data_IF_202336751444
#
_entry.id   IF_202336751444
#
_cell.length_a   1.000
_cell.length_b   1.000
_cell.length_c   1.000
_cell.angle_alpha   90.00
_cell.angle_beta   90.00
_cell.angle_gamma   90.00
#
_symmetry.space_group_name_H-M   'P 1'
#
loop_
_entity.id
_entity.type
_entity.pdbx_description
1 polymer ?
#
# COMPACT_ATOMS: atom_id res chain seq x y z
N UNK A 1 -4.79 -20.32 1.09
CA UNK A 1 -4.94 -20.80 2.45
C UNK A 1 -4.61 -22.12 2.54
N UNK A 2 -5.69 -23.02 2.06
CA UNK A 2 -5.07 -24.79 1.72
C UNK A 2 -3.78 -25.02 1.22
N UNK A 3 -3.79 -24.42 0.12
CA UNK A 3 -2.36 -25.08 -0.58
C UNK A 3 -0.96 -24.52 -0.13
N UNK A 4 -0.68 -23.51 1.10
CA UNK A 4 -0.08 -23.26 1.82
C UNK A 4 0.51 -23.51 3.19
N UNK A 5 -0.98 -24.27 3.96
CA UNK A 5 -1.20 -24.24 5.43
C UNK A 5 -1.39 -26.01 5.24
N UNK A 6 -0.83 -26.94 4.53
CA UNK A 6 -1.26 -28.13 4.28
C UNK A 6 -2.66 -28.95 4.86
N UNK A 7 -3.38 -28.29 4.28
CA UNK A 7 -4.56 -28.60 4.50
C UNK A 7 -5.30 -29.35 2.91
N UNK A 8 -5.84 -31.05 3.36
CA UNK A 8 -6.11 -31.42 2.21
C UNK A 8 -8.10 -32.11 2.03
N UNK A 9 -8.47 -31.48 3.41
CA UNK A 9 -9.91 -31.66 3.37
C UNK A 9 -10.46 -30.91 2.04
N UNK A 10 -11.66 -31.75 1.62
CA UNK A 10 -13.20 -31.07 0.92
C UNK A 10 -13.31 -29.77 1.42
N UNK A 11 -13.87 -29.08 0.54
CA UNK A 11 -13.08 -28.57 -0.96
C UNK A 11 -11.94 -28.15 -1.11
N UNK A 12 -10.58 -28.57 -1.71
CA UNK A 12 -9.81 -28.99 -2.29
C UNK A 12 -8.85 -27.79 -2.38
N UNK A 13 -7.49 -27.17 -1.85
CA UNK A 13 -7.42 -26.13 -2.77
C UNK A 13 -7.28 -25.97 -4.19
N UNK A 14 -7.61 -26.48 -4.86
CA UNK A 14 -7.31 -26.71 -6.51
C UNK A 14 -8.78 -26.60 -6.49
N UNK A 15 -9.75 -27.15 -5.99
CA UNK A 15 -11.46 -26.94 -5.95
C UNK A 15 -11.23 -25.45 -6.21
N UNK A 16 -11.13 -24.89 -4.77
CA UNK A 16 -10.89 -23.24 -4.23
C UNK A 16 -10.82 -22.58 -5.41
N UNK A 17 -9.10 -22.85 -5.99
CA UNK A 17 -8.77 -22.24 -6.92
C UNK A 17 -9.81 -21.48 -8.17
N UNK A 18 -10.21 -23.00 -8.42
CA UNK A 18 -10.67 -23.44 -9.58
C UNK A 18 -12.20 -22.49 -9.60
N UNK A 19 -12.60 -22.39 -8.32
CA UNK A 19 -13.69 -21.31 -7.90
C UNK A 19 -13.39 -20.22 -7.91
N UNK A 20 -12.43 -19.55 -7.23
CA UNK A 20 -12.36 -18.82 -7.56
C UNK A 20 -11.78 -17.66 -8.44
N UNK A 21 -11.51 -18.35 -9.83
CA UNK A 21 -11.22 -18.00 -11.36
C UNK A 21 -12.42 -18.31 -11.81
N UNK A 22 -13.09 -18.96 -11.55
CA UNK A 22 -14.76 -18.79 -12.41
C UNK A 22 -15.34 -17.87 -12.07
N UNK A 23 -15.18 -17.48 -10.40
CA UNK A 23 -16.29 -16.24 -9.77
C UNK A 23 -15.69 -15.08 -10.32
N UNK A 24 -14.15 -14.82 -10.64
CA UNK A 24 -13.71 -13.56 -10.66
C UNK A 24 -14.09 -13.35 -12.33
N UNK A 25 -13.55 -14.12 -12.81
CA UNK A 25 -14.18 -14.20 -14.15
C UNK A 25 -16.05 -14.10 -15.10
N UNK A 26 -16.87 -14.68 -13.81
CA UNK A 26 -17.86 -14.06 -14.11
C UNK A 26 -18.01 -12.62 -14.21
N UNK A 27 -17.10 -12.06 -12.52
CA UNK A 27 -17.31 -10.62 -12.78
C UNK A 27 -17.03 -9.73 -14.03
N UNK A 28 -15.74 -10.24 -14.28
CA UNK A 28 -14.87 -9.42 -15.41
C UNK A 28 -15.95 -9.66 -17.05
N UNK A 29 -16.56 -10.65 -16.59
CA UNK A 29 -17.47 -10.77 -18.51
C UNK A 29 -18.61 -10.28 -18.07
N UNK A 30 -19.27 -10.16 -17.12
CA UNK A 30 -20.32 -9.14 -16.81
C UNK A 30 -20.55 -7.90 -17.22
N UNK A 31 -19.08 -6.96 -17.41
CA UNK A 31 -18.92 -5.90 -18.37
C UNK A 31 -19.66 -4.75 -17.29
N UNK A 32 -19.76 -4.80 -16.23
CA UNK A 32 -20.26 -3.60 -15.06
C UNK A 32 -19.52 -2.78 -14.39
N UNK A 33 -18.36 -3.61 -14.84
CA UNK A 33 -16.93 -2.69 -13.77
C UNK A 33 -15.73 -2.64 -14.95
N UNK A 34 -15.27 -1.46 -14.77
CA UNK A 34 -13.87 -1.07 -15.04
C UNK A 34 -12.85 -0.48 -14.66
N UNK A 35 -11.71 -0.91 -15.27
CA UNK A 35 -10.52 0.00 -14.35
C UNK A 35 -10.83 1.43 -14.69
N UNK A 36 -10.36 2.48 -13.71
CA UNK A 36 -10.97 3.72 -14.27
C UNK A 36 -9.47 4.56 -14.38
N UNK A 37 -9.35 5.41 -15.52
CA UNK A 37 -8.35 5.68 -15.97
C UNK A 37 -8.27 7.28 -15.29
N UNK A 38 -7.06 7.71 -14.74
CA UNK A 38 -6.65 9.03 -14.20
C UNK A 38 -7.73 10.16 -15.54
N UNK A 39 -7.63 10.00 -16.63
CA UNK A 39 -8.65 10.84 -17.90
C UNK A 39 -10.26 10.11 -17.54
N UNK A 40 -10.27 9.54 -17.03
CA UNK A 40 -12.37 9.23 -16.88
C UNK A 40 -12.68 10.50 -16.07
N UNK A 41 -14.11 10.53 -16.72
CA UNK A 41 -14.88 11.91 -15.86
C UNK A 41 -15.06 11.34 -14.46
N UNK A 42 -14.87 12.21 -13.40
CA UNK A 42 -14.90 11.89 -12.09
C UNK A 42 -13.68 10.74 -11.64
N UNK A 43 -13.05 10.91 -12.05
CA UNK A 43 -11.31 10.03 -11.96
C UNK A 43 -10.59 11.57 -11.58
N UNK A 44 -10.54 12.46 -12.42
CA UNK A 44 -9.99 13.72 -12.35
C UNK A 44 -10.41 14.30 -11.31
N UNK A 45 -10.58 13.97 -10.25
CA UNK A 45 -10.60 14.59 -9.20
C UNK A 45 -9.57 15.27 -8.67
N UNK A 46 -8.72 16.28 -9.34
CA UNK A 46 -7.63 17.15 -9.12
C UNK A 46 -8.78 18.31 -8.90
N UNK A 47 -8.31 19.36 -7.46
CA UNK A 47 -8.54 19.90 -7.07
C UNK A 47 -9.01 21.40 -8.32
N UNK A 48 -7.91 20.91 -9.47
CA UNK A 48 -8.07 22.15 -10.12
C UNK A 48 -6.97 20.90 -11.45
N UNK A 49 -6.75 21.46 -12.78
CA UNK A 49 -6.20 20.87 -14.04
C UNK A 49 -4.68 20.72 -13.44
N UNK A 50 -4.12 19.62 -14.04
CA UNK A 50 -2.88 19.08 -14.39
C UNK A 50 -2.49 18.41 -13.21
N UNK A 51 -3.13 18.36 -11.51
CA UNK A 51 -2.46 17.75 -10.66
C UNK A 51 -1.95 16.08 -10.91
N UNK A 52 -1.11 15.17 -10.55
CA UNK A 52 -0.15 14.16 -11.13
C UNK A 52 -0.59 13.19 -10.18
N UNK A 53 -1.39 12.80 -9.73
CA UNK A 53 -2.35 12.25 -8.67
C UNK A 53 -3.43 11.25 -8.65
N UNK A 54 -3.56 11.24 -10.20
CA UNK A 54 -4.88 10.67 -10.38
C UNK A 54 -5.87 9.09 -9.67
N UNK A 55 -4.52 8.45 -10.28
CA UNK A 55 -4.90 7.17 -8.79
C UNK A 55 -5.74 7.40 -7.61
N UNK A 56 -4.40 7.91 -6.46
CA UNK A 56 -4.59 8.86 -4.91
C UNK A 56 -6.58 9.57 -5.71
N UNK A 57 -6.57 10.30 -6.18
CA UNK A 57 -8.09 10.70 -6.59
C UNK A 57 -9.04 9.83 -6.70
N UNK A 58 -8.86 8.47 -6.98
CA UNK A 58 -10.12 7.70 -7.01
C UNK A 58 -10.63 7.41 -5.28
N UNK A 59 -9.51 7.65 -4.60
CA UNK A 59 -10.03 6.79 -3.48
C UNK A 59 -10.75 8.13 -2.24
N UNK A 60 -10.34 9.38 -2.95
CA UNK A 60 -11.29 10.95 -2.47
C UNK A 60 -12.49 11.21 -3.40
N UNK A 61 -13.55 10.48 -2.97
CA UNK A 61 -14.73 10.82 -3.69
C UNK A 61 -15.79 10.71 -2.84
N UNK A 62 -16.86 12.14 -2.99
CA UNK A 62 -17.92 11.96 -1.97
C UNK A 62 -19.20 10.87 -2.48
N UNK A 63 -19.50 10.25 -3.90
CA UNK A 63 -19.64 9.50 -4.32
C UNK A 63 -18.99 8.40 -5.43
N UNK A 64 -19.00 7.33 -4.88
CA UNK A 64 -18.58 5.96 -5.48
C UNK A 64 -19.34 5.15 -6.50
N UNK A 65 -20.55 5.22 -6.09
CA UNK A 65 -21.87 4.39 -7.05
C UNK A 65 -21.66 4.97 -8.58
N UNK A 66 -20.96 5.93 -8.97
CA UNK A 66 -20.56 6.25 -10.11
C UNK A 66 -19.06 6.01 -10.51
N UNK A 67 -18.60 5.43 -9.80
CA UNK A 67 -17.02 4.86 -10.17
C UNK A 67 -17.35 3.91 -10.62
N UNK A 68 -16.66 3.53 -11.68
CA UNK A 68 -17.19 1.77 -12.33
C UNK A 68 -16.27 0.60 -12.06
N UNK A 69 -14.89 1.24 -11.42
CA UNK A 69 -14.14 0.46 -10.21
C UNK A 69 -15.01 0.26 -9.08
N UNK A 70 -15.87 0.81 -8.80
CA UNK A 70 -16.58 0.45 -7.20
C UNK A 70 -17.60 -0.76 -7.91
N UNK A 71 -17.64 -2.15 -6.88
CA UNK A 71 -18.38 -2.60 -6.84
C UNK A 71 -18.92 -3.04 -5.72
N UNK A 72 -18.80 -2.75 -4.68
CA UNK A 72 -19.49 -2.19 -2.97
C UNK A 72 -18.31 -1.07 -2.52
N UNK A 73 -19.56 0.15 -2.09
CA UNK A 73 -18.75 1.01 -1.32
C UNK A 73 -19.50 1.37 -0.16
N UNK A 74 -18.72 1.52 0.72
CA UNK A 74 -19.24 2.53 1.90
C UNK A 74 -19.70 3.85 1.75
N UNK A 75 -21.61 4.09 2.19
CA UNK A 75 -21.33 5.55 1.52
C UNK A 75 -21.35 6.50 3.07
N UNK A 76 -20.30 7.66 3.16
CA UNK A 76 -20.61 8.38 4.26
C UNK A 76 -20.95 10.06 3.83
N UNK A 77 -22.07 10.42 4.78
CA UNK A 77 -22.45 11.66 4.77
C UNK A 77 -22.61 12.57 6.05
N UNK A 78 -22.30 13.32 5.57
CA UNK A 78 -22.22 14.34 6.68
C UNK A 78 -23.12 14.13 7.58
N UNK A 79 -23.29 14.68 8.82
CA UNK A 79 -24.41 14.86 10.09
C UNK A 79 -24.78 13.40 10.60
N UNK A 80 -24.67 12.23 9.45
CA UNK A 80 -25.09 10.81 9.72
C UNK A 80 -23.67 10.01 10.11
N UNK A 81 -22.75 9.91 9.54
CA UNK A 81 -21.76 9.03 9.51
C UNK A 81 -20.45 10.22 8.44
N UNK A 82 -19.66 9.84 9.04
CA UNK A 82 -18.51 10.32 8.82
C UNK A 82 -16.89 9.49 9.27
N UNK A 83 -15.72 9.70 8.24
CA UNK A 83 -14.43 9.54 9.10
C UNK A 83 -13.48 10.16 9.12
N UNK A 84 -12.13 9.56 9.24
CA UNK A 84 -10.79 10.60 9.60
C UNK A 84 -9.92 10.12 8.79
N UNK A 85 -10.29 9.60 7.05
CA UNK A 85 -9.07 8.71 6.53
C UNK A 85 -8.36 9.76 5.34
N UNK A 86 -9.20 10.53 5.60
CA UNK A 86 -9.00 11.85 4.36
C UNK A 86 -7.64 13.05 4.86
N UNK A 87 -7.55 12.76 6.33
CA UNK A 87 -6.37 13.27 7.17
C UNK A 87 -5.21 12.29 6.97
N UNK A 88 -3.95 12.94 6.88
CA UNK A 88 -3.20 12.56 7.03
C UNK A 88 -2.69 12.63 8.65
N UNK A 89 -1.82 11.54 9.04
CA UNK A 89 -1.48 10.48 10.33
C UNK A 89 -0.32 10.45 10.61
N UNK A 90 -0.08 9.96 11.80
CA UNK A 90 1.61 9.60 12.27
C UNK A 90 2.09 8.33 11.99
N UNK A 91 1.45 7.80 11.19
CA UNK A 91 2.17 6.22 10.44
C UNK A 91 2.75 6.48 9.07
N UNK A 92 3.72 5.39 9.16
CA UNK A 92 4.57 5.33 7.94
C UNK A 92 4.73 3.88 7.71
N UNK A 93 5.13 4.04 6.06
CA UNK A 93 5.37 2.85 5.34
C UNK A 93 6.80 2.50 5.61
N UNK A 94 6.75 1.02 5.36
CA UNK A 94 8.23 0.69 5.00
C UNK A 94 9.34 0.54 4.49
N UNK A 95 10.73 0.56 4.62
CA UNK A 95 11.48 0.62 3.02
C UNK A 95 11.30 -0.88 2.75
N UNK A 96 10.88 -1.78 3.61
CA UNK A 96 10.57 -3.20 2.57
C UNK A 96 9.14 -2.97 1.43
N UNK A 97 8.39 -1.87 1.67
CA UNK A 97 7.26 -1.79 0.78
C UNK A 97 7.93 -0.43 -0.45
N UNK A 98 8.58 0.68 0.55
CA UNK A 98 9.22 1.53 -1.06
C UNK A 98 9.63 1.04 -1.68
N UNK A 99 10.78 -0.01 -1.84
CA UNK A 99 11.54 -0.77 -2.27
C UNK A 99 10.87 -1.94 -3.11
N UNK A 100 9.61 -2.24 -3.00
CA UNK A 100 8.77 -3.15 -3.75
C UNK A 100 7.98 -2.63 -5.19
N UNK A 101 7.98 -1.18 -5.23
CA UNK A 101 8.04 -0.66 -6.44
C UNK A 101 8.87 -0.68 -7.21
N UNK A 102 8.26 -0.97 -8.67
CA UNK A 102 9.27 -1.46 -9.98
C UNK A 102 10.01 -0.21 -10.67
N UNK A 103 11.04 -0.46 -11.21
CA UNK A 103 11.26 1.03 -12.16
C UNK A 103 10.67 0.80 -13.07
N UNK A 104 10.46 2.06 -14.13
CA UNK A 104 9.61 2.22 -15.28
C UNK A 104 9.52 1.41 -16.31
N UNK A 105 10.64 1.07 -16.53
CA UNK A 105 10.77 -0.24 -17.81
C UNK A 105 10.55 -1.98 -17.00
N UNK A 106 9.36 -1.78 -15.83
CA UNK A 106 8.80 -3.22 -15.47
C UNK A 106 9.75 -4.02 -14.40
N UNK A 107 11.36 -3.53 -14.22
CA UNK A 107 12.34 -4.25 -13.71
C UNK A 107 11.99 -3.96 -12.16
N UNK A 108 12.76 -4.84 -11.53
CA UNK A 108 13.27 -4.42 -9.70
C UNK A 108 14.20 -3.47 -9.67
N UNK A 109 14.43 -2.39 -8.67
CA UNK A 109 15.34 -1.82 -8.63
C UNK A 109 17.01 -2.55 -8.50
N UNK A 110 16.90 -3.91 -8.09
CA UNK A 110 18.19 -4.27 -7.93
C UNK A 110 18.60 -5.11 -9.37
N UNK A 111 17.45 -5.08 -10.50
CA UNK A 111 17.54 -5.18 -11.76
C UNK A 111 17.72 -4.11 -12.88
N UNK A 112 17.35 -2.89 -12.32
CA UNK A 112 17.06 -1.88 -13.49
C UNK A 112 18.04 -1.15 -13.18
N UNK A 113 18.82 -0.76 -14.54
CA UNK A 113 19.85 0.22 -14.79
C UNK A 113 18.81 2.07 -14.95
N UNK A 114 17.78 2.06 -14.93
CA UNK A 114 16.85 3.18 -14.44
C UNK A 114 16.61 3.71 -12.84
N UNK A 115 16.82 2.84 -12.02
CA UNK A 115 16.67 3.11 -10.54
C UNK A 115 17.79 3.97 -10.08
N UNK A 116 17.72 5.34 -9.87
CA UNK A 116 18.43 6.11 -9.29
C UNK A 116 19.24 6.36 -7.77
N UNK A 117 18.89 4.75 -7.05
CA UNK A 117 19.16 5.43 -5.83
C UNK A 117 18.65 5.69 -4.71
N UNK A 118 19.29 5.59 -3.29
CA UNK A 118 18.32 5.93 -2.04
C UNK A 118 19.14 7.65 -1.47
N UNK A 119 19.75 7.76 -2.08
CA UNK A 119 20.27 9.28 -1.74
C UNK A 119 19.78 10.48 -0.88
N UNK A 120 18.62 10.53 -1.74
CA UNK A 120 17.67 11.12 -1.24
C UNK A 120 15.86 10.65 -1.94
N UNK A 121 14.84 10.87 -0.82
CA UNK A 121 13.41 10.26 -1.70
C UNK A 121 13.13 10.47 -3.16
N UNK A 122 13.55 11.94 -3.27
CA UNK A 122 13.38 11.73 -4.56
C UNK A 122 14.28 11.14 -6.07
N UNK A 123 15.37 10.99 -5.32
CA UNK A 123 16.22 10.17 -6.48
C UNK A 123 15.58 8.19 -6.10
N UNK A 124 15.34 8.49 -4.96
CA UNK A 124 14.46 6.60 -4.46
C UNK A 124 13.29 6.77 -5.75
N UNK A 125 12.43 7.88 -5.52
CA UNK A 125 10.82 7.59 -6.33
C UNK A 125 11.17 7.74 -7.74
N UNK A 126 12.59 8.58 -8.32
CA UNK A 126 12.58 8.89 -9.60
C UNK A 126 12.45 7.68 -11.11
N UNK A 127 12.09 7.86 -12.38
CA UNK A 127 11.78 6.66 -12.53
C UNK A 127 11.13 5.49 -12.01
N UNK A 128 9.92 5.57 -11.20
CA UNK A 128 9.60 4.50 -10.29
C UNK A 128 8.21 4.32 -11.10
N UNK A 129 7.84 3.38 -10.64
CA UNK A 129 6.17 3.11 -10.62
C UNK A 129 5.20 4.63 -10.10
N UNK A 130 4.32 4.78 -10.82
CA UNK A 130 3.63 6.12 -10.45
C UNK A 130 2.64 6.14 -9.38
N UNK A 131 2.17 5.04 -9.14
CA UNK A 131 1.90 4.62 -7.74
C UNK A 131 2.58 4.83 -6.81
N UNK A 132 3.85 4.81 -6.71
CA UNK A 132 5.01 5.19 -5.15
C UNK A 132 4.25 6.78 -5.18
N UNK A 133 4.79 7.53 -5.75
CA UNK A 133 4.40 8.67 -5.39
C UNK A 133 3.23 9.40 -5.46
N UNK A 134 2.18 8.82 -5.47
CA UNK A 134 0.36 8.51 -5.46
C UNK A 134 -0.12 7.97 -3.99
N UNK A 135 1.38 7.36 -3.72
CA UNK A 135 1.15 6.60 -2.18
C UNK A 135 1.57 6.47 -1.21
N UNK A 136 3.08 7.57 -1.73
CA UNK A 136 3.97 8.23 -0.63
C UNK A 136 4.23 9.33 -0.77
N UNK A 137 4.13 10.04 0.18
CA UNK A 137 4.39 11.67 0.28
C UNK A 137 5.21 12.29 -0.54
N UNK A 138 5.45 13.52 -1.28
CA UNK A 138 6.79 13.65 -2.02
C UNK A 138 6.04 15.09 -2.88
N UNK A 139 6.94 16.06 -3.38
CA UNK A 139 6.85 16.50 -4.09
C UNK A 139 5.94 16.96 -5.10
N UNK A 140 5.19 15.46 -5.49
CA UNK A 140 3.77 15.25 -6.40
C UNK A 140 2.42 15.67 -6.06
N UNK A 141 2.48 15.90 -4.31
CA UNK A 141 1.27 16.30 -3.57
C UNK A 141 1.96 17.72 -3.17
N UNK A 142 1.95 19.14 -3.89
CA UNK A 142 2.65 20.25 -3.67
C UNK A 142 1.94 20.94 -2.28
N UNK A 143 0.31 21.10 -2.69
CA UNK A 143 -0.03 21.77 -1.95
C UNK A 143 -1.51 21.73 -1.05
N UNK A 144 -2.03 22.04 -0.29
CA UNK A 144 -3.62 21.73 0.01
C UNK A 144 -4.18 22.68 0.28
N UNK A 145 -5.75 23.03 -0.12
CA UNK A 145 -6.24 23.81 -0.76
C UNK A 145 -7.24 24.11 0.55
N UNK A 146 -7.51 25.51 0.99
CA UNK A 146 -8.23 26.02 2.31
C UNK A 146 -9.77 25.66 1.75
N UNK A 147 -10.68 25.86 3.22
CA UNK A 147 -11.84 26.16 2.58
C UNK A 147 -12.30 27.70 2.08
N UNK A 148 -11.55 28.58 2.10
CA UNK A 148 -11.84 29.94 0.98
C UNK A 148 -10.76 29.74 -0.23
N UNK A 149 -10.54 28.63 -0.25
CA UNK A 149 -9.78 28.54 -1.66
C UNK A 149 -8.92 28.77 -2.05
N UNK A 150 -7.73 29.28 -1.10
CA UNK A 150 -6.10 29.52 -0.89
C UNK A 150 -5.68 28.13 -0.99
N UNK A 151 -4.32 28.30 -1.73
CA UNK A 151 -3.40 27.01 -1.89
C UNK A 151 -2.10 27.24 -0.91
N UNK A 152 -2.21 26.31 0.53
CA UNK A 152 -1.03 25.92 1.14
C UNK A 152 0.14 25.45 0.58
N UNK A 153 1.02 25.57 0.86
CA UNK A 153 1.83 24.40 0.36
C UNK A 153 2.54 23.74 1.23
N UNK A 154 2.49 22.43 0.99
CA UNK A 154 2.40 20.90 2.03
C UNK A 154 4.38 21.30 1.55
N UNK A 155 4.50 21.56 3.18
CA UNK A 155 6.14 21.48 4.01
C UNK A 155 6.38 20.97 4.45
N UNK A 156 7.87 19.72 4.48
CA UNK A 156 7.93 19.38 6.06
C UNK A 156 8.86 20.81 6.83
N UNK A 157 8.89 22.38 6.73
CA UNK A 157 9.36 23.51 7.46
C UNK A 157 8.74 23.65 7.49
N UNK A 158 8.20 24.69 8.62
CA UNK A 158 7.28 25.62 9.27
C UNK A 158 7.45 26.84 8.45
N UNK A 159 8.07 27.32 6.88
CA UNK A 159 7.65 27.80 6.05
C UNK A 159 6.85 27.71 5.05
N UNK A 160 5.45 27.50 5.72
CA UNK A 160 4.41 27.10 5.53
C UNK A 160 3.51 28.88 4.40
N UNK A 161 3.90 28.82 2.79
CA UNK A 161 3.63 29.91 2.06
C UNK A 161 2.34 29.85 1.40
N UNK A 162 1.89 30.48 1.56
CA UNK A 162 -0.05 30.74 0.72
C UNK A 162 0.31 31.63 -0.29
N UNK A 163 -0.95 30.71 -1.60
CA UNK A 163 -1.41 31.28 -2.49
C UNK A 163 -2.54 31.20 -3.12
N UNK A 164 -2.20 32.55 -3.77
CA UNK A 164 -4.28 33.18 -4.09
C UNK A 164 -4.44 31.87 -5.06
N UNK A 165 -5.96 31.83 -5.03
CA UNK A 165 -6.49 30.85 -5.88
C UNK A 165 -5.79 30.75 -7.52
N UNK A 166 -6.07 31.70 -7.76
CA UNK A 166 -5.01 32.83 -8.96
C UNK A 166 -3.92 32.51 -9.78
N UNK A 167 -3.13 32.08 -8.59
CA UNK A 167 -1.89 31.77 -8.65
C UNK A 167 -0.83 30.59 -8.60
N UNK A 168 -0.24 30.15 -9.46
CA UNK A 168 0.27 28.65 -9.45
C UNK A 168 1.52 28.74 -8.72
N UNK A 169 1.39 27.58 -7.63
CA UNK A 169 3.11 27.61 -6.74
C UNK A 169 4.10 26.71 -7.90
N UNK A 170 4.79 27.07 -7.53
CA UNK A 170 5.94 26.47 -8.69
C UNK A 170 6.28 25.19 -8.06
N UNK A 171 6.64 24.05 -9.49
CA UNK A 171 6.19 22.52 -8.74
C UNK A 171 7.62 22.39 -7.61
N UNK A 172 8.62 22.84 -7.33
CA UNK A 172 9.15 22.81 -6.16
C UNK A 172 9.42 23.12 -5.03
N UNK A 173 8.59 23.51 -4.61
CA UNK A 173 7.96 24.10 -3.11
C UNK A 173 8.25 23.27 -2.15
N UNK A 174 7.78 21.88 -2.08
CA UNK A 174 7.73 20.80 -1.04
C UNK A 174 8.91 20.39 -0.77
N UNK A 175 9.96 21.26 -0.18
CA UNK A 175 11.06 21.08 0.01
C UNK A 175 11.72 19.99 0.77
N UNK A 176 10.50 19.36 1.62
CA UNK A 176 10.74 18.53 2.37
C UNK A 176 9.98 17.08 3.17
N UNK A 177 9.26 16.51 2.09
CA UNK A 177 8.62 15.12 2.43
C UNK A 177 8.79 14.33 2.71
N UNK A 178 8.18 13.83 3.69
CA UNK A 178 8.23 12.93 4.47
C UNK A 178 8.59 12.34 5.75
N UNK A 179 9.02 13.87 6.43
CA UNK A 179 9.46 13.62 7.86
C UNK A 179 8.57 14.44 9.05
N UNK A 180 8.01 15.49 8.96
CA UNK A 180 7.12 16.05 9.69
C UNK A 180 6.04 15.95 9.91
N UNK A 181 5.65 14.20 9.76
CA UNK A 181 4.39 13.17 10.45
C UNK A 181 4.44 11.96 10.17
N UNK A 182 5.18 11.37 10.16
CA UNK A 182 5.44 9.90 10.13
C UNK A 182 7.02 9.26 10.75
N UNK A 183 6.56 8.20 11.33
CA UNK A 183 7.58 7.57 11.94
C UNK A 183 8.74 7.14 10.85
N UNK A 184 8.49 6.85 9.72
CA UNK A 184 9.62 6.17 8.52
C UNK A 184 10.14 6.87 7.85
N UNK A 185 9.57 7.93 7.27
CA UNK A 185 10.38 8.59 5.71
C UNK A 185 9.46 8.69 4.66
N UNK A 186 8.23 7.62 5.15
CA UNK A 186 7.49 7.03 3.67
C UNK A 186 6.16 7.09 4.33
N UNK A 187 5.54 9.02 4.50
CA UNK A 187 3.96 8.97 4.89
C UNK A 187 3.15 8.47 3.75
N UNK A 188 2.12 8.19 4.42
CA UNK A 188 1.19 7.36 3.13
C UNK A 188 -0.04 8.65 2.70
N UNK A 189 -0.48 8.80 1.57
CA UNK A 189 -0.73 9.95 1.26
C UNK A 189 -2.16 9.02 0.12
N UNK A 190 -2.32 8.16 -0.31
CA UNK A 190 -3.60 7.29 -1.44
C UNK A 190 -4.77 7.91 -0.70
N UNK A 191 -4.98 7.78 0.02
CA UNK A 191 -6.35 8.23 0.90
C UNK A 191 -6.52 9.59 1.52
N UNK A 192 -5.54 10.61 1.83
CA UNK A 192 -5.17 11.91 2.11
C UNK A 192 -5.77 12.71 0.93
N UNK A 193 -6.62 13.44 1.06
CA UNK A 193 -7.56 14.98 0.65
C UNK A 193 -6.72 15.94 0.66
N UNK A 194 -6.64 16.95 -0.70
CA UNK A 194 -5.99 18.29 -0.85
C UNK A 194 -6.87 19.15 -0.53
N UNK A 195 -8.10 18.62 0.27
CA UNK A 195 -8.82 19.84 0.66
C UNK A 195 -8.98 19.74 2.16
N UNK A 196 -8.79 21.08 2.47
CA UNK A 196 -8.45 21.00 4.08
C UNK A 196 -10.05 20.80 4.42
N UNK A 197 -10.76 20.99 4.16
CA UNK A 197 -12.35 20.78 4.67
C UNK A 197 -12.50 19.14 5.31
N UNK A 198 -11.54 18.47 4.44
CA UNK A 198 -12.37 16.88 4.28
C UNK A 198 -10.96 16.29 5.46
N UNK A 199 -9.44 17.12 5.52
CA UNK A 199 -8.56 16.69 6.23
C UNK A 199 -8.69 17.45 8.24
N UNK A 200 -10.09 18.42 8.28
CA UNK A 200 -9.90 19.20 9.34
C UNK A 200 -10.80 18.17 9.99
N UNK A 201 -10.13 18.59 11.42
CA UNK A 201 -11.11 18.00 13.10
C UNK A 201 -11.62 16.39 12.33
N UNK A 202 -12.00 15.71 14.17
CA UNK A 202 -12.48 14.50 13.80
C UNK A 202 -13.50 14.48 13.20
N UNK A 203 -14.37 13.41 12.04
CA UNK A 203 -15.55 12.90 12.13
C UNK A 203 -15.91 13.87 11.10
N UNK A 204 -14.73 14.26 9.71
CA UNK A 204 -16.15 15.32 8.88
C UNK A 204 -15.79 15.17 7.78
N UNK A 205 -14.83 13.87 7.08
CA UNK A 205 -14.54 13.42 6.28
C UNK A 205 -15.69 12.56 5.24
N UNK A 206 -16.52 13.00 4.61
CA UNK A 206 -17.29 12.28 3.74
C UNK A 206 -17.13 11.64 3.02
N UNK A 207 -15.64 11.80 2.51
CA UNK A 207 -15.68 10.36 1.24
C UNK A 207 -16.17 9.15 1.85
N UNK A 208 -16.65 8.29 0.50
CA UNK A 208 -16.86 7.20 0.47
C UNK A 208 -15.72 6.15 0.16
N UNK A 209 -15.88 4.90 0.65
CA UNK A 209 -14.64 4.29 0.84
C UNK A 209 -15.10 2.80 -0.10
N UNK A 210 -13.96 2.16 -1.06
CA UNK A 210 -14.81 1.31 -1.20
C UNK A 210 -14.22 0.06 -0.30
N UNK A 211 -15.31 -0.96 -0.49
CA UNK A 211 -15.37 -1.79 0.29
C UNK A 211 -14.96 -3.07 -0.66
N UNK A 212 -15.30 -3.20 -2.32
CA UNK A 212 -14.81 -4.21 -3.21
C UNK A 212 -15.09 -3.03 -4.37
N UNK A 213 -13.44 -3.47 -4.75
CA UNK A 213 -13.54 -3.05 -6.44
C UNK A 213 -12.42 -3.33 -7.36
N UNK A 214 -12.88 -3.34 -8.71
CA UNK A 214 -13.02 -4.51 -9.47
C UNK A 214 -11.58 -4.41 -9.62
N UNK A 215 -10.10 -3.44 -9.58
CA UNK A 215 -9.00 -4.04 -9.49
C UNK A 215 -8.30 -5.52 -8.54
N UNK A 216 -9.06 -5.88 -7.70
CA UNK A 216 -9.46 -6.72 -6.66
C UNK A 216 -10.04 -7.90 -7.78
N UNK A 217 -10.53 -8.31 -8.12
CA UNK A 217 -11.30 -8.91 -8.61
C UNK A 217 -9.86 -9.74 -9.65
N UNK A 218 -9.55 -8.65 -10.85
CA UNK A 218 -8.76 -8.77 -11.84
C UNK A 218 -7.21 -9.28 -11.02
N UNK A 219 -6.72 -8.97 -9.83
CA UNK A 219 -5.89 -9.70 -8.88
C UNK A 219 -5.84 -11.22 -8.98
N UNK A 220 -7.63 -11.09 -8.09
CA UNK A 220 -7.72 -12.48 -7.87
C UNK A 220 -8.27 -13.88 -8.64
N UNK A 221 -8.70 -13.15 -10.57
CA UNK A 221 -7.86 -13.92 -11.28
C UNK A 221 -6.81 -14.54 -11.62
N UNK A 222 -5.92 -13.16 -11.75
CA UNK A 222 -4.34 -13.29 -11.96
C UNK A 222 -3.84 -14.64 -11.02
N UNK A 223 -3.76 -14.29 -9.89
CA UNK A 223 -3.33 -15.09 -8.53
C UNK A 223 -3.94 -16.31 -8.85
N UNK A 224 -5.09 -16.79 -9.11
CA UNK A 224 -5.50 -18.17 -9.38
C UNK A 224 -5.55 -18.73 -10.10
N UNK A 225 -5.35 -17.89 -11.28
CA UNK A 225 -4.72 -18.65 -13.14
C UNK A 225 -3.16 -19.31 -13.16
N UNK A 226 -2.25 -18.38 -12.30
CA UNK A 226 -0.98 -18.62 -11.80
C UNK A 226 -1.07 -19.66 -11.13
N UNK A 227 -1.80 -19.94 -10.36
CA UNK A 227 -1.52 -20.97 -8.93
C UNK A 227 -2.25 -22.14 -9.78
N UNK A 228 -2.67 -22.30 -10.55
CA UNK A 228 -3.14 -23.51 -11.58
C UNK A 228 -2.66 -23.58 -12.42
N UNK A 229 -1.33 -22.79 -12.49
CA UNK A 229 -0.46 -23.17 -13.72
C UNK A 229 -0.97 -22.81 -15.39
N UNK A 230 -2.19 -21.99 -15.13
CA UNK A 230 -3.23 -21.74 -16.80
C UNK A 230 -3.11 -20.20 -17.09
N UNK A 231 -1.62 -19.14 -16.32
CA UNK A 231 -1.66 -18.09 -16.48
C UNK A 231 -1.20 -17.22 -18.06
N UNK A 232 -1.58 -17.35 -19.08
CA UNK A 232 -1.26 -17.02 -20.54
C UNK A 232 -0.89 -15.66 -20.33
N UNK A 233 -0.27 -15.26 -21.42
CA UNK A 233 -0.21 -13.68 -21.72
C UNK A 233 -1.62 -12.79 -21.66
N UNK A 234 -2.88 -13.68 -22.37
CA UNK A 234 -4.07 -13.15 -22.90
C UNK A 234 -4.50 -12.85 -21.08
N UNK A 235 -4.59 -13.82 -20.31
CA UNK A 235 -4.51 -13.41 -18.57
C UNK A 235 -4.42 -12.18 -17.96
N UNK A 236 -3.24 -11.94 -18.22
CA UNK A 236 -2.28 -10.93 -18.09
C UNK A 236 -2.80 -9.68 -18.51
N UNK A 237 -2.88 -9.57 -19.52
CA UNK A 237 -3.37 -8.47 -20.87
C UNK A 237 -4.44 -8.45 -20.08
N UNK A 238 -5.63 -8.84 -19.90
CA UNK A 238 -6.90 -8.77 -19.38
C UNK A 238 -7.26 -8.31 -17.85
N UNK A 239 -5.93 -8.59 -17.14
CA UNK A 239 -5.96 -8.62 -15.32
C UNK A 239 -4.57 -7.30 -15.21
N UNK A 240 -3.87 -7.57 -15.10
CA UNK A 240 -2.34 -7.06 -14.11
C UNK A 240 -1.72 -6.11 -15.02
N UNK A 241 -1.94 -6.11 -16.58
CA UNK A 241 -1.60 -5.40 -18.12
C UNK A 241 -2.73 -4.30 -17.61
N UNK A 242 -4.09 -4.08 -17.57
CA UNK A 242 -4.77 -3.23 -17.04
C UNK A 242 -4.78 -2.21 -16.22
N UNK A 243 -3.99 -2.77 -15.30
CA UNK A 243 -3.79 -1.54 -14.40
C UNK A 243 -2.44 -1.50 -14.09
N UNK A 244 -1.26 -2.05 -14.96
CA UNK A 244 0.17 -1.11 -15.41
C UNK A 244 -0.42 -0.42 -16.28
N UNK A 245 -1.48 -0.28 -17.40
CA UNK A 245 -1.60 0.50 -18.19
C UNK A 245 -2.39 1.62 -17.37
N UNK A 246 -3.40 1.30 -16.70
CA UNK A 246 -3.90 2.86 -16.22
C UNK A 246 -2.71 3.39 -15.37
N UNK A 247 -1.54 3.16 -14.82
CA UNK A 247 -0.23 3.81 -14.45
C UNK A 247 1.11 4.06 -15.63
N UNK A 248 0.76 3.22 -16.91
CA UNK A 248 1.81 3.74 -17.36
C UNK A 248 3.10 2.94 -17.44
N UNK A 249 2.54 1.81 -16.85
CA UNK A 249 3.87 0.88 -16.24
C UNK A 249 3.75 -0.35 -17.39
N UNK A 250 5.37 -1.08 -17.62
CA UNK A 250 5.64 -1.67 -18.82
C UNK A 250 4.40 -3.00 -18.58
N UNK A 251 4.27 -3.49 -19.49
CA UNK A 251 3.72 -5.07 -19.58
C UNK A 251 4.44 -6.13 -18.45
N UNK A 252 3.75 -6.78 -17.75
CA UNK A 252 3.93 -7.94 -17.25
C UNK A 252 3.72 -9.27 -18.36
N UNK A 253 5.08 -9.99 -18.26
CA UNK A 253 4.96 -11.09 -19.85
C UNK A 253 4.86 -12.70 -18.85
N UNK A 254 4.37 -13.25 -19.10
CA UNK A 254 4.72 -15.05 -18.32
C UNK A 254 6.08 -15.54 -17.97
N UNK A 255 6.88 -14.53 -18.63
CA UNK A 255 8.58 -15.51 -18.38
C UNK A 255 9.25 -13.62 -17.56
N UNK A 256 8.71 -13.09 -16.45
CA UNK A 256 9.04 -11.71 -15.97
C UNK A 256 10.62 -12.56 -15.56
N UNK A 257 11.73 -11.35 -15.28
CA UNK A 257 13.35 -11.54 -14.82
C UNK A 257 13.37 -11.49 -13.38
N UNK A 258 13.63 -12.64 -13.02
CA UNK A 258 13.49 -12.57 -11.35
C UNK A 258 14.44 -11.52 -10.36
N UNK A 259 13.41 -10.95 -9.92
CA UNK A 259 14.11 -10.12 -8.31
C UNK A 259 15.77 -10.61 -8.32
N UNK A 260 16.81 -10.05 -8.33
CA UNK A 260 18.08 -9.88 -7.56
C UNK A 260 17.87 -10.07 -5.87
N UNK A 261 17.00 -9.29 -5.20
CA UNK A 261 17.30 -9.39 -4.23
C UNK A 261 15.48 -10.01 -3.69
N UNK A 262 14.97 -10.55 -4.21
CA UNK A 262 13.74 -11.19 -3.65
C UNK A 262 13.98 -11.25 -2.39
N UNK A 263 12.43 -11.30 -2.00
CA UNK A 263 11.97 -11.14 -0.21
C UNK A 263 12.05 -12.74 -0.27
N UNK A 264 12.35 -12.92 1.19
CA UNK A 264 12.01 -14.79 1.44
C UNK A 264 10.59 -14.97 2.66
N UNK A 265 9.62 -15.75 1.07
CA UNK A 265 8.22 -16.16 1.46
C UNK A 265 7.96 -17.08 2.51
N UNK A 266 9.40 -17.47 2.93
CA UNK A 266 9.15 -19.04 3.48
C UNK A 266 9.77 -20.28 2.82
N UNK A 267 9.10 -19.80 1.82
CA UNK A 267 9.11 -21.06 0.30
C UNK A 267 9.25 -20.14 -1.13
N UNK A 268 9.10 -21.52 -1.73
CA UNK A 268 10.04 -20.76 -3.09
C UNK A 268 8.79 -20.81 -3.79
N UNK A 269 8.85 -19.37 -4.78
CA UNK A 269 7.69 -19.05 -5.59
C UNK A 269 8.11 -19.03 -6.96
N UNK A 270 7.39 -18.39 -8.26
CA UNK A 270 8.08 -18.98 -9.45
C UNK A 270 8.26 -17.33 -9.34
N UNK A 271 8.97 -16.49 -10.51
CA UNK A 271 9.24 -14.95 -10.85
C UNK A 271 7.93 -14.83 -11.42
N UNK A 272 6.88 -15.68 -11.78
CA UNK A 272 5.65 -14.53 -12.07
C UNK A 272 5.09 -15.03 -11.11
N UNK A 273 4.54 -15.76 -10.19
CA UNK A 273 3.90 -15.40 -8.94
C UNK A 273 4.54 -14.14 -7.94
N UNK A 274 6.18 -14.53 -7.87
CA UNK A 274 6.52 -12.88 -7.25
C UNK A 274 5.51 -12.09 -7.63
N UNK A 275 5.98 -11.55 -9.17
CA UNK A 275 4.77 -10.36 -9.86
C UNK A 275 3.79 -9.93 -9.46
N UNK A 276 2.95 -11.26 -9.68
CA UNK A 276 1.58 -11.32 -9.55
C UNK A 276 1.29 -10.44 -7.70
N UNK A 277 1.95 -11.21 -7.05
CA UNK A 277 2.13 -10.77 -5.21
C UNK A 277 2.70 -9.49 -4.95
N UNK A 278 3.08 -9.07 -5.73
CA UNK A 278 4.07 -7.51 -6.09
C UNK A 278 2.74 -6.56 -6.43
N UNK A 279 2.03 -7.10 -7.61
CA UNK A 279 1.40 -6.49 -7.99
C UNK A 279 0.03 -6.31 -7.33
N UNK A 280 -0.43 -7.44 -6.82
CA UNK A 280 -1.45 -7.11 -5.66
C UNK A 280 -1.48 -6.45 -4.17
N UNK A 281 -0.04 -6.25 -3.60
CA UNK A 281 0.69 -5.88 -2.76
C UNK A 281 0.52 -4.20 -2.98
N UNK A 282 1.30 -3.34 -4.12
CA UNK A 282 0.99 -2.10 -4.71
C UNK A 282 -0.17 -1.47 -5.00
N UNK A 283 -0.72 -2.63 -5.43
CA UNK A 283 -2.33 -2.20 -5.82
C UNK A 283 -3.19 -2.12 -4.88
N UNK A 284 -3.52 -2.45 -3.78
CA UNK A 284 -4.35 -2.68 -2.68
C UNK A 284 -3.84 -2.46 -1.53
N UNK A 285 -2.57 -1.52 -1.66
CA UNK A 285 -1.86 -0.99 -0.12
C UNK A 285 -2.73 0.43 0.40
N UNK A 286 -2.56 -0.04 1.78
CA UNK A 286 -3.37 0.46 2.38
C UNK A 286 -5.15 0.39 2.26
N UNK A 287 -5.63 -0.86 2.09
CA UNK A 287 -6.29 -1.07 1.72
C UNK A 287 -7.39 -2.39 2.30
N UNK A 288 -6.36 -2.93 3.24
CA UNK A 288 -6.77 -4.09 4.71
C UNK A 288 -6.44 -4.86 4.43
N UNK A 289 -5.82 -5.18 2.94
CA UNK A 289 -5.47 -6.91 2.35
C UNK A 289 -4.48 -7.19 2.61
N UNK A 290 -3.60 -6.74 3.09
CA UNK A 290 -1.53 -7.33 3.08
C UNK A 290 -1.66 -8.21 4.51
N UNK A 291 -2.40 -8.12 5.46
CA UNK A 291 -2.63 -9.06 6.62
C UNK A 291 -2.42 -10.26 6.22
N UNK A 292 -4.08 -10.17 5.62
CA UNK A 292 -4.92 -11.58 4.88
C UNK A 292 -4.55 -12.29 3.86
N UNK A 293 -3.47 -11.19 3.16
CA UNK A 293 -2.73 -12.11 1.85
C UNK A 293 -1.85 -13.20 2.65
N UNK A 294 -0.18 -12.12 3.86
CA UNK A 294 0.65 -12.87 4.15
C UNK A 294 -0.02 -14.23 4.92
N UNK A 295 -1.37 -13.97 5.45
CA UNK A 295 -1.13 -15.03 6.76
C UNK A 295 -1.86 -16.57 5.61
N UNK A 296 -2.99 -16.31 4.42
CA UNK A 296 -3.56 -17.27 3.68
C UNK A 296 -2.22 -17.68 2.63
N UNK A 297 -1.21 -17.02 2.43
CA UNK A 297 0.13 -17.53 2.01
C UNK A 297 0.96 -18.08 2.76
N UNK A 298 0.20 -18.63 4.17
CA UNK A 298 1.82 -18.88 5.14
C UNK A 298 3.38 -17.90 4.94
N UNK A 299 2.58 -16.66 4.97
CA UNK A 299 4.09 -16.43 4.26
C UNK A 299 4.66 -15.39 5.60
N UNK A 300 4.67 -15.43 6.73
CA UNK A 300 5.09 -14.81 7.86
C UNK A 300 6.58 -14.57 8.03
N UNK A 301 7.18 -15.28 6.83
CA UNK A 301 8.71 -15.01 6.91
C UNK A 301 9.01 -13.67 6.63
N UNK A 302 8.24 -12.98 5.47
CA UNK A 302 8.29 -11.66 5.42
C UNK A 302 8.12 -10.40 6.44
N UNK A 303 7.82 -11.06 7.38
CA UNK A 303 8.22 -10.14 8.47
C UNK A 303 9.56 -10.14 9.45
N UNK A 304 10.03 -11.06 9.08
CA UNK A 304 11.52 -11.34 9.53
C UNK A 304 12.44 -10.58 8.84
N UNK A 305 12.01 -9.98 7.73
CA UNK A 305 12.85 -8.69 7.07
C UNK A 305 12.92 -7.62 7.73
N UNK A 306 14.57 -7.54 8.18
CA UNK A 306 14.84 -6.25 8.59
C UNK A 306 14.29 -4.70 8.19
N UNK A 307 13.74 -4.85 7.00
CA UNK A 307 13.61 -3.56 5.99
C UNK A 307 12.32 -3.12 6.46
N UNK A 308 11.39 -3.64 7.14
CA UNK A 308 9.93 -4.00 7.73
C UNK A 308 10.24 -3.39 9.14
N UNK A 309 10.97 -3.34 9.37
CA UNK A 309 11.49 -2.14 10.91
C UNK A 309 12.21 -0.90 10.32
N UNK A 310 12.79 -0.50 8.77
CA UNK A 310 13.54 0.44 8.54
C UNK A 310 12.74 1.20 8.06
N UNK A 311 12.53 3.13 8.12
CA UNK A 311 12.27 4.14 6.58
C UNK A 311 12.97 4.06 6.40
N UNK A 312 13.12 5.72 5.65
CA UNK A 312 14.05 6.49 4.12
C UNK A 312 15.68 5.84 4.85
N UNK A 313 16.39 6.02 3.90
CA UNK A 313 17.63 6.15 4.47
C UNK A 313 17.71 7.67 4.37
N UNK A 314 19.17 7.96 5.39
CA UNK A 314 19.29 9.46 5.99
C UNK A 314 20.69 9.28 5.87
N UNK A 315 21.17 10.09 4.49
CA UNK A 315 22.31 10.69 3.92
C UNK A 315 22.52 11.95 4.20
N UNK A 316 23.71 12.83 3.68
CA UNK A 316 23.70 14.27 4.48
C UNK A 316 23.05 15.03 3.31
N UNK A 317 22.64 14.68 2.51
CA UNK A 317 21.70 15.40 1.34
C UNK A 317 20.51 15.06 1.98
N UNK A 318 19.97 14.02 2.77
CA UNK A 318 19.04 14.22 3.03
C UNK A 318 18.43 15.18 4.35
N UNK A 319 19.71 15.28 5.53
CA UNK A 319 19.60 16.18 6.54
C UNK A 319 19.98 17.28 5.96
N UNK A 320 20.29 17.54 5.18
CA UNK A 320 20.51 19.39 4.59
C UNK A 320 18.87 19.44 3.84
N UNK A 321 18.08 18.55 3.96
CA UNK A 321 16.80 19.29 3.11
C UNK A 321 15.65 19.61 4.38
N UNK A 322 16.24 19.36 5.81
CA UNK A 322 15.39 19.42 7.21
C UNK A 322 16.10 20.24 8.08
N UNK A 323 15.21 20.43 9.15
CA UNK A 323 15.85 21.48 10.06
C UNK A 323 16.85 20.68 11.01
N UNK A 324 17.81 21.03 11.43
CA UNK A 324 18.95 20.30 12.21
C UNK A 324 18.26 18.82 13.65
N UNK A 325 17.39 20.29 13.87
CA UNK A 325 16.70 19.20 15.16
C UNK A 325 15.72 17.95 15.24
N UNK A 326 15.26 17.69 13.46
CA UNK A 326 14.69 16.30 12.60
C UNK A 326 15.98 14.86 13.11
N UNK A 327 17.16 15.57 12.97
CA UNK A 327 18.06 14.13 13.54
C UNK A 327 19.31 14.70 14.68
N UNK A 328 19.22 15.60 15.44
CA UNK A 328 19.80 15.91 16.13
C UNK A 328 19.30 16.53 17.72
N UNK A 329 19.62 16.10 18.67
CA UNK A 329 19.04 16.45 20.45
C UNK A 329 18.51 15.19 20.38
N UNK A 330 17.43 15.92 21.49
CA UNK A 330 16.93 14.93 22.48
C UNK A 330 15.50 14.54 22.19
N UNK A 331 15.16 14.68 20.92
CA UNK A 331 13.41 14.49 19.92
C UNK A 331 14.03 13.71 18.45
N UNK A 332 15.39 13.81 18.17
CA UNK A 332 15.93 13.33 17.05
C UNK A 332 15.44 12.29 16.39
N UNK A 333 15.25 11.74 15.70
CA UNK A 333 15.33 10.48 14.52
C UNK A 333 16.22 9.25 14.98
N UNK A 334 15.21 8.55 15.75
CA UNK A 334 16.42 7.33 16.10
C UNK A 334 16.80 7.04 14.44
N UNK A 335 17.82 6.22 14.62
CA UNK A 335 18.84 5.97 12.94
C UNK A 335 19.39 4.61 13.63
N UNK A 336 19.81 3.77 12.74
CA UNK A 336 20.33 2.54 12.89
C UNK A 336 21.19 2.30 11.24
N UNK A 337 22.75 1.62 11.72
CA UNK A 337 22.96 1.19 10.40
C UNK A 337 22.62 0.13 9.92
N UNK A 338 22.31 -0.58 8.76
CA UNK A 338 22.20 -1.49 8.07
C UNK A 338 22.91 -1.66 6.60
N UNK A 339 23.52 -2.69 6.60
CA UNK A 339 24.56 -3.25 5.02
C UNK A 339 25.22 -2.11 4.90
N UNK A 340 26.02 -0.71 5.45
CA UNK A 340 26.70 0.38 5.66
C UNK A 340 25.97 1.50 4.96
N UNK A 341 24.57 1.55 5.37
CA UNK A 341 24.11 2.99 5.27
C UNK A 341 23.03 3.08 6.40
N UNK A 342 22.92 3.76 6.92
CA UNK A 342 22.06 4.41 7.71
C UNK A 342 20.58 5.31 7.23
N UNK A 343 19.55 4.29 8.01
CA UNK A 343 18.04 4.49 8.02
C UNK A 343 17.69 4.71 9.27
N UNK A 344 16.34 5.67 8.93
CA UNK A 344 15.04 5.68 10.09
C UNK A 344 14.86 4.38 10.67
N UNK A 345 14.99 4.42 12.51
CA UNK A 345 14.64 2.92 12.18
C UNK A 345 13.30 3.16 13.26
N UNK A 346 12.33 2.67 12.72
CA UNK A 346 11.01 2.57 13.61
C UNK A 346 10.60 2.81 14.84
N UNK A 347 10.86 1.30 15.57
CA UNK A 347 10.81 0.99 16.83
C UNK A 347 12.49 1.16 17.62
N UNK A 348 12.33 2.69 18.04
CA UNK A 348 12.92 2.96 19.14
C UNK A 348 13.81 1.50 20.20
N UNK A 349 14.78 1.45 20.21
CA UNK A 349 15.63 0.84 20.53
C UNK A 349 15.13 -0.79 20.43
N UNK A 350 14.62 -1.31 19.39
CA UNK A 350 14.46 -2.40 19.38
C UNK A 350 15.29 -3.50 18.13
N UNK A 351 16.06 -4.31 18.32
CA UNK A 351 16.33 -5.20 17.61
C UNK A 351 15.91 -5.67 16.27
N UNK A 352 16.54 -5.06 14.97
CA UNK A 352 16.33 -5.78 13.11
C UNK A 352 15.99 -7.69 13.94
N UNK A 353 16.59 -7.83 14.71
CA UNK A 353 16.28 -9.36 14.32
C UNK A 353 15.90 -10.14 15.53
N UNK A 354 14.83 -9.15 16.49
CA UNK A 354 14.24 -9.81 18.36
C UNK A 354 13.65 -11.04 17.87
N UNK A 355 13.84 -12.01 19.01
CA UNK A 355 13.02 -13.00 18.88
C UNK A 355 11.69 -13.76 18.70
N UNK A 356 10.72 -12.05 18.99
CA UNK A 356 9.79 -12.67 19.09
C UNK A 356 9.39 -12.50 17.45
N UNK A 357 10.23 -11.34 16.49
CA UNK A 357 10.36 -11.31 15.28
C UNK A 357 10.45 -13.02 13.99
N UNK A 358 10.53 -14.00 14.75
CA UNK A 358 10.63 -15.12 14.05
C UNK A 358 9.40 -16.16 14.02
N UNK A 359 9.30 -16.24 12.96
CA UNK A 359 7.95 -17.56 12.56
C UNK A 359 8.38 -18.52 12.06
N UNK A 360 7.69 -19.50 12.47
CA UNK A 360 7.48 -21.18 11.50
C UNK A 360 5.99 -21.15 10.82
N UNK A 361 6.56 -22.22 9.83
CA UNK A 361 5.58 -22.64 9.31
C UNK A 361 3.94 -23.11 9.53
N UNK A 362 3.89 -23.17 10.68
CA UNK A 362 2.65 -23.62 11.85
C UNK A 362 2.56 -22.48 13.28
N UNK A 363 3.11 -21.13 12.99
CA UNK A 363 3.28 -20.56 13.94
C UNK A 363 1.81 -20.13 14.45
N UNK A 364 0.96 -20.11 16.18
CA UNK A 364 -0.02 -19.73 16.85
C UNK A 364 -0.49 -18.43 16.27
N UNK A 365 0.42 -17.71 15.66
CA UNK A 365 0.17 -16.45 15.17
C UNK A 365 -0.40 -15.83 13.97
N UNK A 366 -0.32 -17.16 13.22
CA UNK A 366 -2.00 -17.15 12.27
C UNK A 366 -3.15 -17.12 12.54
N UNK A 367 -3.39 -17.46 13.56
CA UNK A 367 -5.07 -17.15 14.08
C UNK A 367 -5.02 -16.35 15.18
N UNK A 368 -6.33 -15.53 15.60
CA UNK A 368 -6.08 -14.74 16.38
C UNK A 368 -6.59 -15.73 17.72
N UNK A 369 -6.31 -15.38 18.95
CA UNK A 369 -5.89 -16.00 20.23
C UNK A 369 -8.08 -15.77 20.71
N UNK A 370 -8.43 -17.10 20.76
CA UNK A 370 -10.21 -17.04 21.29
C UNK A 370 -10.08 -15.91 22.87
N UNK A 371 -10.64 -15.08 23.26
CA UNK A 371 -10.57 -14.37 24.54
C UNK A 371 -11.06 -15.32 25.53
N UNK A 372 -10.85 -15.69 26.68
CA UNK A 372 -10.53 -16.42 27.69
C UNK A 372 -11.84 -16.88 28.14
N UNK A 373 -12.72 -15.21 28.34
CA UNK A 373 -13.93 -15.21 28.76
C UNK A 373 -14.93 -15.61 27.91
N UNK A 374 -14.96 -15.61 26.71
CA UNK A 374 -15.78 -16.63 25.46
C UNK A 374 -15.59 -18.55 26.33
N UNK A 375 -14.23 -18.29 26.09
CA UNK A 375 -13.79 -19.88 26.49
C UNK A 375 -14.57 -20.34 27.63
N UNK A 376 -14.61 -19.79 29.07
CA UNK A 376 -15.25 -19.71 29.80
C UNK A 376 -17.04 -19.55 29.80
N UNK A 377 -17.50 -18.54 29.65
CA UNK A 377 -18.87 -19.01 29.28
C UNK A 377 -19.23 -19.67 28.48
N UNK A 378 -18.72 -20.41 27.04
CA UNK A 378 -19.31 -21.90 26.33
C UNK A 378 -19.47 -22.62 27.61
N UNK A 379 -17.89 -22.63 28.19
CA UNK A 379 -18.32 -23.92 29.20
C UNK A 379 -19.18 -23.97 30.22
N UNK A 380 -19.96 -22.93 30.62
CA UNK A 380 -21.32 -22.68 31.42
C UNK A 380 -21.86 -23.01 30.96
N UNK A 381 -22.15 -23.12 29.66
CA UNK A 381 -23.29 -23.45 28.58
C UNK A 381 -23.49 -24.75 28.18
N UNK A 382 -22.52 -25.68 28.65
CA UNK A 382 -22.32 -26.99 27.91
C UNK A 382 -21.53 -27.06 26.80
N UNK A 383 -21.07 -25.86 25.78
CA UNK A 383 -20.29 -25.98 24.58
C UNK A 383 -18.92 -26.09 25.23
N UNK A 384 -17.73 -27.08 24.38
CA UNK A 384 -16.47 -26.87 24.56
C UNK A 384 -15.73 -26.12 23.53
N UNK A 385 -15.67 -24.68 23.20
CA UNK A 385 -15.14 -23.69 22.63
C UNK A 385 -13.42 -24.06 23.12
N UNK A 386 -13.07 -23.87 22.12
CA UNK A 386 -11.96 -25.27 22.04
C UNK A 386 -10.80 -23.85 21.72
N UNK A 387 -9.40 -23.36 22.41
CA UNK A 387 -8.48 -22.22 22.12
C UNK A 387 -8.20 -22.64 20.67
N UNK A 388 -7.77 -21.48 19.87
CA UNK A 388 -6.92 -22.07 18.61
C UNK A 388 -4.96 -22.59 18.81
N UNK A 389 -4.85 -23.56 18.00
CA UNK A 389 -3.45 -24.09 18.05
C UNK A 389 -2.39 -23.50 18.86
N UNK A 390 -1.77 -23.62 19.68
CA UNK A 390 -0.81 -23.11 20.47
C UNK A 390 -1.25 -21.42 21.37
N UNK A 391 -2.50 -21.04 21.41
CA UNK A 391 -2.85 -20.12 22.43
C UNK A 391 -3.35 -20.98 23.53
N UNK A 392 -3.35 -22.57 23.82
CA UNK A 392 -3.82 -22.78 24.76
C UNK A 392 -2.99 -22.18 26.50
#
# INVERSE_FOLDING_TARGET
YKKYHNVSTSPTSQELLQKAATLAKEVMDSGLYDIVQGSDAGANQSAFADYPLYYANQFTQEDLTTNKECILARVFEADVLTHNLARSGGVGLSKDFAESFLCKDGLPIANSSEYKGDETLDDEMANRDPRMYQIIDSKYRPYTVKSNGMRVVNSGIDDKKEFSPSEEPGTNVHSAPGLTGTATGYSPIKLVSASQSQQDAVKTSSYDWFVFRYAEILLIYAEAKCELGECTQAVLDETINKLRDRVEMKHLTVSPVADLNPVDYGYSITPLLYEIRRERRIELALEGFRYDDIMRWNAMKLFENPKTYLGMRVTDKVKALYQPEVFEGSTARDLIEYNGKTYIRMYSGKSLNEAGRKWTGNDKRLYYPIPTSQITLSASHGSLLKQNPGWE
#
